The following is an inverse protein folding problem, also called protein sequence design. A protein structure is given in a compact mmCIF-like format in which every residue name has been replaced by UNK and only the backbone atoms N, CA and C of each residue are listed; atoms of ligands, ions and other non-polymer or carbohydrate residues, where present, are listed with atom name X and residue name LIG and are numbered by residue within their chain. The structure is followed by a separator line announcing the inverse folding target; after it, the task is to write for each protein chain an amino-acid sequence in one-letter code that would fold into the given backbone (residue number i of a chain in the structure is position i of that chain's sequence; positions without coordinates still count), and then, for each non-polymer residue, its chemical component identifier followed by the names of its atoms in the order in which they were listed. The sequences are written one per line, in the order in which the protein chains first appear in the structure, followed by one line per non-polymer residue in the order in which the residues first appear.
data_IF_284051342542
#
_entry.id   IF_284051342542
#
_cell.length_a   1.000
_cell.length_b   1.000
_cell.length_c   1.000
_cell.angle_alpha   90.00
_cell.angle_beta   90.00
_cell.angle_gamma   90.00
#
_symmetry.space_group_name_H-M   'P 1'
#
loop_
_entity.id
_entity.type
_entity.pdbx_description
1 polymer ?
#
# COMPACT_ATOMS: atom_id res chain seq x y z
N UNK A 1 37.56 5.18 34.49
CA UNK A 1 37.52 6.10 32.95
C UNK A 1 37.07 4.62 32.46
N UNK A 2 35.71 4.18 31.58
CA UNK A 2 35.10 3.41 31.65
C UNK A 2 34.18 3.63 30.19
N UNK A 3 34.99 4.46 29.11
CA UNK A 3 34.18 4.80 28.08
C UNK A 3 34.37 3.61 27.32
N UNK A 4 34.86 2.52 27.37
CA UNK A 4 35.50 1.54 25.97
C UNK A 4 33.87 0.77 26.46
N UNK A 5 32.71 0.50 27.47
CA UNK A 5 32.16 -0.80 27.43
C UNK A 5 30.47 -0.05 26.90
N UNK A 6 30.57 1.29 26.19
CA UNK A 6 29.45 1.61 26.01
C UNK A 6 29.42 1.94 24.45
N UNK A 7 30.61 1.74 24.08
CA UNK A 7 30.86 1.60 22.14
C UNK A 7 30.56 0.12 21.75
N UNK A 8 31.10 -0.90 22.65
CA UNK A 8 30.45 -2.49 22.11
C UNK A 8 29.01 -2.35 22.01
N UNK A 9 28.27 -2.00 23.13
CA UNK A 9 26.95 -2.37 23.31
C UNK A 9 25.74 -1.43 22.46
N UNK A 10 26.79 -0.40 21.38
CA UNK A 10 25.66 0.16 20.72
C UNK A 10 26.45 -0.46 19.43
N UNK A 11 27.36 -1.05 18.78
CA UNK A 11 27.85 -1.57 17.87
C UNK A 11 26.95 -3.23 17.63
N UNK A 12 26.79 -3.80 18.71
CA UNK A 12 25.78 -4.82 19.13
C UNK A 12 24.61 -4.71 18.02
N UNK A 13 24.03 -3.54 18.91
CA UNK A 13 22.40 -2.94 18.40
C UNK A 13 22.38 -2.97 17.07
N UNK A 14 23.65 -1.91 16.18
CA UNK A 14 23.38 -1.74 14.69
C UNK A 14 23.45 -3.26 13.93
N UNK A 15 24.28 -4.01 14.44
CA UNK A 15 24.34 -5.79 13.85
C UNK A 15 23.47 -6.20 13.67
N UNK A 16 22.49 -5.84 14.98
CA UNK A 16 21.20 -6.89 15.27
C UNK A 16 19.87 -6.23 14.50
N UNK A 17 19.76 -4.44 14.68
CA UNK A 17 18.92 -3.88 14.21
C UNK A 17 19.05 -4.19 12.23
N UNK A 18 20.26 -4.55 11.51
CA UNK A 18 20.62 -4.77 10.14
C UNK A 18 19.82 -6.17 9.84
N UNK A 19 20.11 -6.97 10.79
CA UNK A 19 19.71 -8.91 10.67
C UNK A 19 18.18 -8.78 10.39
N UNK A 20 17.38 -8.21 11.26
CA UNK A 20 15.66 -7.75 11.52
C UNK A 20 15.44 -7.56 10.53
N UNK A 21 16.10 -6.34 9.95
CA UNK A 21 15.62 -5.49 8.42
C UNK A 21 15.77 -6.73 7.37
N UNK A 22 16.82 -7.36 7.14
CA UNK A 22 16.91 -8.30 6.11
C UNK A 22 15.85 -9.70 6.40
N UNK A 23 15.65 -10.10 7.55
CA UNK A 23 14.71 -11.09 7.59
C UNK A 23 13.30 -10.99 7.54
N UNK A 24 12.88 -8.89 7.73
CA UNK A 24 11.84 -8.83 7.26
C UNK A 24 11.59 -8.81 5.65
N UNK A 25 12.29 -8.15 5.22
CA UNK A 25 12.60 -8.34 3.39
C UNK A 25 11.89 -9.67 2.96
N UNK A 26 12.30 -10.75 4.00
CA UNK A 26 12.02 -12.16 2.65
C UNK A 26 10.41 -12.36 2.94
N UNK A 27 9.68 -11.79 3.39
CA UNK A 27 8.34 -12.21 3.80
C UNK A 27 6.71 -11.21 3.16
N UNK A 28 7.04 -10.64 2.18
CA UNK A 28 6.13 -10.04 1.57
C UNK A 28 6.48 -10.51 -0.26
N UNK A 29 5.84 -12.47 -0.33
CA UNK A 29 5.05 -12.18 -1.84
C UNK A 29 4.44 -11.06 -2.59
N UNK A 30 5.07 -10.02 -3.17
CA UNK A 30 4.60 -8.97 -3.73
C UNK A 30 3.44 -8.88 -4.70
N UNK A 31 2.78 -9.86 -4.41
CA UNK A 31 1.90 -10.16 -5.51
C UNK A 31 0.18 -10.74 -4.93
N UNK A 32 0.30 -11.21 -3.92
CA UNK A 32 -1.09 -12.08 -3.96
C UNK A 32 -1.72 -11.96 -2.46
N UNK A 33 -1.14 -11.52 -1.22
CA UNK A 33 -1.78 -10.60 -0.46
C UNK A 33 -1.97 -9.35 -0.26
N UNK A 34 -1.52 -8.80 -1.22
CA UNK A 34 -1.85 -7.07 -1.51
C UNK A 34 -3.28 -6.80 -1.74
N UNK A 35 -3.89 -7.95 -2.72
CA UNK A 35 -4.64 -7.83 -3.74
C UNK A 35 -6.29 -7.84 -3.12
N UNK A 36 -6.34 -8.58 -1.78
CA UNK A 36 -7.67 -8.67 -0.99
C UNK A 36 -7.35 -6.92 -0.18
N UNK A 37 -6.64 -6.49 0.36
CA UNK A 37 -6.21 -5.52 0.91
C UNK A 37 -6.42 -4.54 0.14
N UNK A 38 -6.13 -4.03 -0.71
CA UNK A 38 -6.23 -3.77 -2.04
C UNK A 38 -7.76 -3.30 -2.76
N UNK A 39 -8.29 -4.76 -3.14
CA UNK A 39 -10.04 -4.56 -3.42
C UNK A 39 -10.74 -3.98 -2.22
N UNK A 40 -10.11 -4.57 -0.79
CA UNK A 40 -11.03 -3.59 0.31
C UNK A 40 -11.11 -2.26 0.35
N UNK A 41 -10.01 -1.87 0.09
CA UNK A 41 -9.23 -0.32 0.15
C UNK A 41 -9.85 0.99 -1.04
N UNK A 42 -9.75 -0.13 -2.52
CA UNK A 42 -10.40 0.51 -3.61
C UNK A 42 -12.34 0.88 -3.89
N UNK A 43 -12.60 -0.56 -2.92
CA UNK A 43 -14.13 -0.31 -2.67
C UNK A 43 -14.45 0.62 -1.96
N UNK A 44 -13.73 1.00 -0.95
CA UNK A 44 -13.94 2.12 0.10
C UNK A 44 -13.56 3.65 -0.37
N UNK A 45 -12.39 3.28 -1.40
CA UNK A 45 -11.90 4.71 -1.83
C UNK A 45 -13.00 4.98 -2.85
N UNK A 46 -13.67 4.13 -3.48
CA UNK A 46 -14.23 4.74 -4.49
C UNK A 46 -15.73 4.91 -4.26
N UNK A 47 -16.39 4.63 -3.22
CA UNK A 47 -17.44 4.98 -2.71
C UNK A 47 -17.32 6.11 -1.87
N UNK A 48 -16.28 6.49 -1.57
CA UNK A 48 -16.09 7.78 -0.86
C UNK A 48 -16.04 9.01 -1.84
N UNK A 49 -15.37 8.38 -3.10
CA UNK A 49 -15.24 9.17 -4.07
C UNK A 49 -17.02 9.68 -5.12
N UNK A 50 -17.33 8.36 -5.40
CA UNK A 50 -18.71 8.03 -6.18
C UNK A 50 -19.90 8.06 -5.57
N UNK A 51 -20.02 7.93 -3.92
CA UNK A 51 -21.35 7.34 -3.48
C UNK A 51 -21.84 6.35 -3.94
N UNK A 52 -21.63 6.07 -5.09
CA UNK A 52 -22.38 5.17 -5.70
C UNK A 52 -21.63 3.66 -5.39
N UNK A 53 -22.30 2.70 -6.36
CA UNK A 53 -21.67 1.45 -6.45
C UNK A 53 -20.85 1.54 -8.29
N UNK A 54 -19.98 1.66 -7.73
CA UNK A 54 -19.04 1.15 -9.35
C UNK A 54 -19.36 0.83 -10.26
N UNK A 55 -19.24 1.05 -11.46
CA UNK A 55 -19.65 0.16 -12.65
C UNK A 55 -18.74 -0.43 -13.12
N UNK A 56 -17.17 -0.01 -13.21
CA UNK A 56 -16.30 -0.58 -13.74
C UNK A 56 -15.36 -0.90 -12.57
N UNK A 57 -15.59 -1.81 -11.61
CA UNK A 57 -14.76 -1.69 -10.85
C UNK A 57 -13.45 -3.02 -10.82
N UNK A 58 -13.86 -3.64 -11.75
CA UNK A 58 -12.48 -4.86 -12.28
C UNK A 58 -11.76 -4.20 -12.75
N UNK A 59 -11.80 -2.61 -13.70
CA UNK A 59 -11.07 -1.92 -14.61
C UNK A 59 -9.71 -1.19 -13.36
N UNK A 60 -10.88 -0.96 -12.24
CA UNK A 60 -10.29 -0.24 -10.76
C UNK A 60 -8.98 -1.01 -10.07
N UNK A 61 -9.78 -2.44 -10.22
CA UNK A 61 -8.97 -3.49 -9.49
C UNK A 61 -7.59 -3.68 -10.08
N UNK A 62 -7.71 -3.55 -11.73
CA UNK A 62 -6.23 -3.97 -12.57
C UNK A 62 -5.66 -2.55 -12.68
N UNK A 63 -5.89 -1.48 -12.26
CA UNK A 63 -5.23 -0.14 -12.40
C UNK A 63 -4.49 -0.05 -11.02
N UNK A 64 -5.41 -0.53 -10.14
CA UNK A 64 -5.14 0.43 -9.01
C UNK A 64 -4.32 -0.86 -8.08
N UNK A 65 -4.37 -2.37 -8.28
CA UNK A 65 -3.90 -3.29 -6.76
C UNK A 65 -2.88 -4.14 -8.05
N UNK A 66 -3.03 -3.95 -9.58
CA UNK A 66 -1.97 -4.57 -10.62
C UNK A 66 -0.82 -3.55 -10.72
N UNK A 67 -1.17 -1.92 -10.67
CA UNK A 67 -0.28 -1.42 -10.73
C UNK A 67 0.51 -1.06 -9.16
N UNK A 68 1.84 -0.34 -9.14
CA UNK A 68 2.32 0.34 -7.62
C UNK A 68 1.98 1.66 -7.89
N UNK A 69 0.98 2.08 -8.71
CA UNK A 69 0.59 3.21 -8.80
C UNK A 69 -0.60 3.63 -7.52
N UNK A 70 -0.92 4.34 -6.64
CA UNK A 70 -1.96 4.55 -6.05
C UNK A 70 -2.78 6.01 -7.37
N UNK A 71 -4.17 5.69 -7.35
CA UNK A 71 -5.15 5.90 -8.22
C UNK A 71 -5.67 7.26 -7.39
N UNK A 72 -5.09 8.22 -8.85
CA UNK A 72 -5.59 9.76 -8.43
C UNK A 72 -7.16 9.51 -8.21
N UNK A 73 -7.95 10.75 -7.49
CA UNK A 73 -9.41 11.02 -7.29
C UNK A 73 -9.94 10.74 -8.75
N UNK A 74 -9.30 12.17 -9.50
CA UNK A 74 -9.89 11.77 -11.08
C UNK A 74 -9.72 10.77 -11.43
N UNK A 75 -8.82 9.93 -11.52
CA UNK A 75 -8.80 8.96 -12.44
C UNK A 75 -9.28 7.66 -11.73
N UNK A 76 -9.91 7.68 -10.41
CA UNK A 76 -10.93 6.73 -10.14
C UNK A 76 -12.25 7.28 -10.56
N UNK A 77 -12.42 8.68 -10.66
CA UNK A 77 -13.50 9.40 -11.21
C UNK A 77 -14.46 8.68 -12.75
N UNK A 78 -13.00 9.24 -13.42
CA UNK A 78 -13.32 8.27 -14.85
C UNK A 78 -13.39 7.39 -15.21
N UNK A 79 -12.66 6.17 -13.91
CA UNK A 79 -13.22 4.39 -13.86
C UNK A 79 -14.23 4.36 -13.90
N UNK A 80 -14.69 4.70 -12.37
CA UNK A 80 -15.63 4.20 -11.12
C UNK A 80 -16.86 4.57 -11.93
N UNK A 81 -17.47 6.18 -11.76
CA UNK A 81 -18.58 6.96 -11.78
C UNK A 81 -18.18 8.13 -12.71
N UNK A 82 -17.46 8.17 -14.20
CA UNK A 82 -17.82 9.29 -14.95
C UNK A 82 -18.98 10.55 -14.95
N UNK A 83 -20.30 9.83 -14.71
CA UNK A 83 -21.24 10.62 -14.76
C UNK A 83 -21.68 11.27 -13.31
N UNK A 84 -21.14 11.04 -12.31
CA UNK A 84 -21.52 11.49 -10.76
C UNK A 84 -20.61 12.80 -10.38
N UNK A 85 -20.89 13.49 -11.77
CA UNK A 85 -21.07 15.57 -11.46
C UNK A 85 -21.39 15.47 -13.03
N UNK A 86 -22.39 15.05 -13.45
CA UNK A 86 -23.02 15.44 -14.53
C UNK A 86 -24.71 15.28 -14.18
N UNK A 87 -25.12 15.74 -13.34
CA UNK A 87 -26.48 16.55 -12.52
C UNK A 87 -26.41 18.08 -12.54
#
# INVERSE_FOLDING_TARGET
MNIGKCSIIFLLFCVFGSILSRAIRKRHPEGKLVIRDCKRYLIMYSRTICKEKCEKFDDLLVEGCHSNQTLSNERTRELCCPNAGSN
#
